data_IF_106167134849
#
_entry.id   IF_106167134849
#
_cell.length_a   1.000
_cell.length_b   1.000
_cell.length_c   1.000
_cell.angle_alpha   90.00
_cell.angle_beta   90.00
_cell.angle_gamma   90.00
#
_symmetry.space_group_name_H-M   'P 1'
#
loop_
_entity.id
_entity.type
_entity.pdbx_description
1 polymer ?
#
# COMPACT_ATOMS: atom_id res chain seq x y z
N UNK A 1 -8.55 -33.66 -26.18
CA UNK A 1 -8.74 -33.60 -24.71
C UNK A 1 -7.75 -33.00 -23.63
N UNK A 2 -6.34 -34.14 -23.32
CA UNK A 2 -5.44 -33.65 -22.38
C UNK A 2 -4.60 -32.18 -22.95
N UNK A 3 -4.23 -32.02 -24.00
CA UNK A 3 -3.65 -30.88 -24.55
C UNK A 3 -4.56 -29.56 -24.09
N UNK A 4 -6.05 -29.60 -23.90
CA UNK A 4 -6.97 -28.77 -24.02
C UNK A 4 -6.96 -28.39 -22.09
N UNK A 5 -7.37 -29.36 -21.54
CA UNK A 5 -7.10 -29.48 -20.31
C UNK A 5 -6.29 -28.81 -20.07
N UNK A 6 -4.30 -28.98 -20.23
CA UNK A 6 -3.01 -28.55 -19.82
C UNK A 6 -3.53 -26.67 -19.97
N UNK A 7 -4.03 -26.48 -21.27
CA UNK A 7 -4.14 -25.05 -21.53
C UNK A 7 -5.14 -24.53 -20.48
N UNK A 8 -6.40 -24.88 -20.02
CA UNK A 8 -7.14 -24.67 -19.13
C UNK A 8 -6.43 -24.06 -17.94
N UNK A 9 -5.41 -25.56 -17.36
CA UNK A 9 -4.93 -25.19 -16.19
C UNK A 9 -4.04 -24.19 -15.85
N UNK A 10 -2.99 -23.85 -17.16
CA UNK A 10 -2.40 -23.24 -17.04
C UNK A 10 -2.96 -21.83 -17.48
N UNK A 11 -4.45 -21.55 -17.53
CA UNK A 11 -5.05 -20.29 -17.92
C UNK A 11 -5.43 -20.06 -16.20
N UNK A 12 -6.23 -20.95 -15.53
CA UNK A 12 -6.12 -21.05 -14.11
C UNK A 12 -4.95 -20.11 -13.19
N UNK A 13 -3.72 -21.15 -13.40
CA UNK A 13 -2.78 -20.55 -12.90
C UNK A 13 -2.32 -19.06 -13.02
N UNK A 14 -2.40 -18.63 -14.37
CA UNK A 14 -1.94 -17.54 -14.65
C UNK A 14 -3.05 -16.26 -13.61
N UNK A 15 -4.47 -16.65 -14.07
CA UNK A 15 -5.41 -15.72 -13.26
C UNK A 15 -5.30 -15.54 -11.66
N UNK A 16 -4.93 -16.89 -11.16
CA UNK A 16 -4.59 -16.87 -9.78
C UNK A 16 -3.83 -16.00 -9.59
N UNK A 17 -2.45 -16.43 -10.04
CA UNK A 17 -1.27 -15.29 -9.86
C UNK A 17 -1.57 -13.91 -10.46
N UNK A 18 -2.63 -13.31 -11.58
CA UNK A 18 -2.69 -11.93 -11.29
C UNK A 18 -3.84 -11.23 -9.78
N UNK A 19 -4.52 -12.46 -9.72
CA UNK A 19 -5.60 -11.77 -8.60
C UNK A 19 -4.69 -11.74 -7.04
N UNK A 20 -3.43 -12.97 -6.93
CA UNK A 20 -2.55 -12.27 -5.50
C UNK A 20 -1.62 -11.27 -6.02
N UNK A 21 -0.97 -11.12 -6.81
CA UNK A 21 -0.39 -9.97 -7.29
C UNK A 21 -1.37 -8.74 -6.76
N UNK A 22 -2.60 -8.59 -7.61
CA UNK A 22 -3.58 -7.30 -6.97
C UNK A 22 -3.92 -7.01 -5.42
N UNK A 23 -3.86 -8.25 -4.44
CA UNK A 23 -4.50 -8.17 -3.42
C UNK A 23 -2.83 -7.87 -2.83
N UNK A 24 -1.33 -8.59 -3.06
CA UNK A 24 -0.85 -7.83 -2.44
C UNK A 24 -0.25 -6.30 -2.48
N UNK A 25 -0.57 -5.96 -4.09
CA UNK A 25 -0.36 -4.09 -4.64
C UNK A 25 -1.14 -3.61 -3.45
N UNK A 26 -2.39 -4.08 -3.63
CA UNK A 26 -3.28 -3.16 -2.51
C UNK A 26 -2.97 -3.51 -1.56
N UNK A 27 -2.50 -4.21 -0.63
CA UNK A 27 -2.24 -4.34 0.72
C UNK A 27 -0.76 -3.51 0.89
N UNK A 28 0.27 -3.46 -0.38
CA UNK A 28 1.31 -2.84 0.17
C UNK A 28 1.06 -0.96 0.40
N UNK A 29 -0.05 -0.72 -0.55
CA UNK A 29 -0.56 1.06 -0.05
C UNK A 29 -0.51 1.18 1.22
N UNK A 30 -1.05 0.07 1.98
CA UNK A 30 -1.01 0.58 3.49
C UNK A 30 0.24 0.74 4.86
N UNK A 31 1.68 -0.01 3.68
CA UNK A 31 2.77 -0.19 4.16
C UNK A 31 3.65 1.08 3.49
N UNK A 32 2.94 1.97 2.66
CA UNK A 32 3.76 3.12 2.14
C UNK A 32 4.16 2.90 0.74
N UNK A 33 4.00 1.58 0.27
CA UNK A 33 4.55 0.77 -0.99
C UNK A 33 3.61 1.69 -2.07
N UNK A 34 4.17 1.82 -3.61
CA UNK A 34 3.58 1.92 -4.74
C UNK A 34 2.78 1.40 -5.14
N UNK A 35 1.45 1.76 -4.88
CA UNK A 35 0.24 0.37 -5.68
C UNK A 35 -0.27 1.31 -7.36
N UNK A 36 -0.66 0.39 -8.06
CA UNK A 36 -0.67 0.46 -9.33
C UNK A 36 -1.85 0.31 -9.51
N UNK A 37 -2.86 -0.21 -8.74
CA UNK A 37 -4.07 -0.49 -8.87
C UNK A 37 -4.79 -0.24 -7.76
N UNK A 38 -4.51 1.01 -6.83
CA UNK A 38 -5.12 1.67 -5.94
C UNK A 38 -6.41 2.41 -6.61
N UNK A 39 -7.45 2.44 -5.57
CA UNK A 39 -8.34 3.54 -6.09
C UNK A 39 -8.50 3.74 -4.05
N UNK A 40 -7.79 3.74 -3.37
CA UNK A 40 -8.00 3.88 -1.96
C UNK A 40 -7.38 5.48 -1.92
N UNK A 41 -8.33 6.47 -1.08
CA UNK A 41 -7.62 7.91 -1.14
C UNK A 41 -7.91 7.76 0.37
N UNK A 42 -6.71 8.09 1.25
CA UNK A 42 -6.96 8.24 3.13
C UNK A 42 -7.87 9.16 2.82
N UNK A 43 -8.32 9.77 4.22
CA UNK A 43 -8.96 10.95 4.05
C UNK A 43 -8.02 12.01 3.78
N UNK A 44 -8.41 13.74 3.26
CA UNK A 44 -7.81 14.66 3.04
C UNK A 44 -6.85 14.42 1.99
N UNK A 45 -7.18 13.65 1.19
CA UNK A 45 -5.85 13.04 0.43
C UNK A 45 -4.80 12.51 0.67
N UNK A 46 -4.46 12.35 1.44
CA UNK A 46 -3.39 12.43 2.43
C UNK A 46 -2.88 10.49 1.69
N UNK A 47 -1.41 10.58 1.29
CA UNK A 47 -0.59 9.14 0.91
C UNK A 47 -0.08 8.39 2.26
N UNK A 48 0.14 7.33 2.76
CA UNK A 48 1.41 6.43 2.92
C UNK A 48 2.52 6.53 2.09
N UNK A 49 4.12 6.94 2.45
CA UNK A 49 4.77 6.38 2.17
C UNK A 49 5.87 6.15 2.73
N UNK A 50 6.60 4.89 2.46
CA UNK A 50 8.31 4.57 3.01
C UNK A 50 9.18 4.97 2.60
N UNK A 51 9.95 5.81 3.06
CA UNK A 51 10.92 6.07 2.49
C UNK A 51 12.21 5.19 2.54
N UNK A 52 12.68 4.05 1.16
CA UNK A 52 13.34 3.40 1.26
C UNK A 52 15.27 4.15 1.91
N UNK A 53 15.18 4.98 1.85
CA UNK A 53 17.05 5.51 1.96
C UNK A 53 17.15 5.43 3.39
N UNK A 54 18.63 5.03 4.11
CA UNK A 54 18.43 4.66 5.04
C UNK A 54 18.58 6.36 5.67
N UNK A 55 18.23 6.16 6.53
CA UNK A 55 17.03 5.15 7.85
C UNK A 55 15.99 5.44 6.61
N UNK A 56 14.94 4.37 6.95
CA UNK A 56 14.23 4.01 6.47
C UNK A 56 13.31 4.87 7.37
N UNK A 57 12.40 5.67 6.79
CA UNK A 57 11.36 6.32 7.35
C UNK A 57 10.17 6.37 7.16
N UNK A 58 9.06 6.12 8.02
CA UNK A 58 7.33 6.33 7.43
C UNK A 58 6.83 7.71 7.30
N UNK A 59 6.21 7.96 6.50
CA UNK A 59 5.81 9.45 6.30
C UNK A 59 4.24 9.14 5.82
N UNK A 60 3.69 10.27 6.21
CA UNK A 60 2.21 10.65 5.49
C UNK A 60 2.21 11.75 4.78
N UNK A 61 2.40 11.94 3.26
CA UNK A 61 2.30 12.76 2.54
C UNK A 61 1.26 13.35 1.83
N UNK A 62 0.92 14.84 2.43
CA UNK A 62 -0.24 15.35 1.45
C UNK A 62 -0.87 15.18 0.20
N UNK A 63 -1.97 15.51 -0.44
CA UNK A 63 -2.45 15.81 -1.89
C UNK A 63 -1.11 16.32 -2.89
N UNK A 64 -0.13 17.23 -2.28
CA UNK A 64 0.88 17.59 -2.84
C UNK A 64 2.00 17.32 -3.41
N UNK A 65 2.00 16.17 -2.27
CA UNK A 65 3.08 14.82 -1.87
C UNK A 65 4.06 15.74 -1.50
N UNK A 66 4.13 16.46 -0.63
CA UNK A 66 4.80 17.39 0.91
C UNK A 66 4.24 16.52 1.95
N UNK A 67 5.51 16.33 2.80
CA UNK A 67 5.46 15.30 4.11
C UNK A 67 4.63 16.39 4.76
N UNK A 68 3.84 15.79 5.22
CA UNK A 68 2.90 16.46 6.40
C UNK A 68 3.39 16.10 7.69
N UNK A 69 3.76 14.92 7.86
CA UNK A 69 3.99 14.23 9.18
C UNK A 69 4.77 12.55 8.80
N UNK A 70 6.34 12.72 9.91
CA UNK A 70 6.98 11.67 10.13
C UNK A 70 7.69 12.04 10.76
N UNK A 71 8.96 10.90 11.19
CA UNK A 71 9.83 11.21 12.15
C UNK A 71 10.95 12.50 12.15
N UNK A 72 10.81 13.39 12.87
CA UNK A 72 11.52 14.35 12.96
C UNK A 72 10.24 15.99 12.91
N UNK A 73 8.86 15.55 12.89
CA UNK A 73 7.77 16.71 12.94
C UNK A 73 7.60 16.72 14.03
N UNK A 74 7.76 17.68 14.95
CA UNK A 74 6.75 18.87 15.61
C UNK A 74 5.73 19.58 15.06
N UNK A 75 4.56 19.04 15.43
CA UNK A 75 2.99 19.91 15.02
C UNK A 75 2.67 21.06 16.09
N UNK A 76 2.33 22.18 15.53
CA UNK A 76 2.08 23.08 16.67
C UNK A 76 1.32 22.92 17.69
N UNK A 77 0.27 22.27 17.33
CA UNK A 77 -0.23 21.90 18.92
C UNK A 77 -0.23 20.41 19.40
N UNK A 78 1.69 20.03 19.34
CA UNK A 78 2.01 18.91 19.68
C UNK A 78 3.26 19.70 20.50
N UNK A 79 3.44 19.08 22.16
CA UNK A 79 4.31 19.48 22.43
C UNK A 79 5.92 18.71 22.66
N UNK A 80 5.82 17.86 21.67
CA UNK A 80 6.63 17.11 20.99
C UNK A 80 7.41 16.60 19.87
N UNK A 81 8.11 16.23 19.32
CA UNK A 81 8.82 16.22 17.90
C UNK A 81 8.78 14.29 18.26
N UNK A 82 8.31 13.99 16.65
CA UNK A 82 8.07 12.57 16.47
C UNK A 82 9.60 11.98 16.49
N UNK A 83 9.78 10.99 16.89
CA UNK A 83 10.76 10.26 16.99
C UNK A 83 10.98 9.16 15.89
N UNK A 84 9.91 8.24 16.54
CA UNK A 84 9.49 6.72 15.63
C UNK A 84 7.91 7.20 15.41
N UNK A 85 7.65 6.61 14.23
CA UNK A 85 6.81 6.54 13.80
C UNK A 85 5.94 5.51 14.07
N UNK A 86 4.77 4.78 14.61
CA UNK A 86 4.47 3.29 15.07
C UNK A 86 3.47 2.75 14.24
N UNK A 87 2.71 3.94 14.00
CA UNK A 87 1.19 3.39 13.00
C UNK A 87 0.68 4.47 12.87
N UNK A 88 -0.42 4.17 11.83
CA UNK A 88 -1.63 5.00 11.76
C UNK A 88 -3.02 4.06 11.91
N UNK A 89 -4.04 4.92 12.15
CA UNK A 89 -5.06 4.47 12.21
C UNK A 89 -5.83 5.71 11.41
N UNK A 90 -7.02 5.47 10.66
CA UNK A 90 -7.97 6.05 9.83
C UNK A 90 -9.33 5.90 9.12
N UNK A 91 -10.19 6.64 9.38
CA UNK A 91 -11.15 6.52 8.79
C UNK A 91 -11.55 7.83 8.12
N UNK A 92 -13.23 7.96 7.27
CA UNK A 92 -13.61 8.58 6.46
C UNK A 92 -13.36 9.85 6.37
N UNK A 93 -12.77 10.47 7.87
CA UNK A 93 -12.88 12.24 7.99
C UNK A 93 -11.91 12.27 9.37
N UNK A 94 -10.83 11.38 9.28
CA UNK A 94 -9.67 11.55 10.25
C UNK A 94 -8.76 10.77 10.11
N UNK A 95 -7.57 11.31 10.41
CA UNK A 95 -6.26 10.43 10.65
C UNK A 95 -5.73 10.56 12.30
N UNK A 96 -5.14 9.43 13.03
CA UNK A 96 -4.93 8.91 13.98
C UNK A 96 -3.31 8.49 13.58
N UNK A 97 -2.66 8.92 14.85
CA UNK A 97 -1.08 8.62 14.65
C UNK A 97 -0.66 8.25 15.99
N UNK A 98 0.16 7.05 16.05
CA UNK A 98 0.92 6.84 17.34
C UNK A 98 2.53 6.33 17.37
N UNK A 99 3.05 7.06 17.57
CA UNK A 99 4.32 7.53 17.74
C UNK A 99 5.25 7.46 19.18
N UNK A 100 6.50 7.34 19.13
CA UNK A 100 7.00 8.21 20.10
C UNK A 100 7.85 9.05 20.13
N UNK A 101 8.01 9.94 21.52
CA UNK A 101 8.88 11.19 21.96
C UNK A 101 10.19 10.57 21.94
N UNK A 102 11.22 12.12 21.98
CA UNK A 102 13.09 11.49 22.32
C UNK A 102 12.74 10.33 22.93
N UNK A 103 12.39 10.44 24.62
CA UNK A 103 12.68 9.36 25.45
C UNK A 103 12.23 8.34 25.17
N UNK A 104 10.92 7.92 24.19
CA UNK A 104 10.50 6.40 23.80
C UNK A 104 9.21 6.26 24.55
N UNK A 105 8.60 7.47 24.84
CA UNK A 105 7.35 7.49 25.41
C UNK A 105 6.14 7.52 24.24
N UNK A 106 5.63 6.67 24.65
CA UNK A 106 4.09 6.45 23.17
C UNK A 106 3.02 7.23 23.30
N UNK A 107 3.20 8.61 22.56
CA UNK A 107 2.08 9.50 21.77
C UNK A 107 1.42 9.15 20.80
N UNK A 108 0.48 9.80 20.95
CA UNK A 108 -0.87 9.67 20.02
C UNK A 108 -1.15 11.29 19.63
N UNK A 109 -1.44 11.02 18.01
CA UNK A 109 -2.27 12.64 17.67
C UNK A 109 -2.92 12.64 16.93
N UNK A 110 -3.88 13.17 16.67
CA UNK A 110 -5.22 13.17 16.05
C UNK A 110 -4.93 14.44 14.86
N UNK A 111 -5.85 14.08 13.61
CA UNK A 111 -5.48 14.85 12.51
C UNK A 111 -6.83 16.02 12.86
N UNK A 112 -6.72 17.33 12.39
CA UNK A 112 -7.78 18.44 12.62
C UNK A 112 -7.65 19.34 11.38
N UNK A 113 -8.43 20.22 11.00
CA UNK A 113 -8.68 20.98 9.92
C UNK A 113 -8.09 22.33 10.48
N UNK A 114 -7.09 22.72 9.56
CA UNK A 114 -6.05 24.19 9.94
C UNK A 114 -7.22 25.31 9.47
N UNK A 115 -8.29 25.20 8.75
CA UNK A 115 -10.01 26.23 7.99
C UNK A 115 -8.79 26.86 6.71
N UNK A 116 -7.94 26.66 6.09
CA UNK A 116 -7.49 26.80 4.85
C UNK A 116 -8.07 25.91 3.77
N UNK A 117 -8.73 25.69 2.81
CA UNK A 117 -8.74 24.93 1.36
C UNK A 117 -7.81 25.23 0.66
N UNK A 118 -7.22 23.70 0.52
CA UNK A 118 -5.81 24.09 -0.67
C UNK A 118 -6.78 23.80 -1.81
N UNK A 119 -6.35 24.36 -2.88
CA UNK A 119 -6.39 24.47 -4.32
C UNK A 119 -7.19 23.11 -5.37
N UNK A 120 -7.03 21.72 -4.43
CA UNK A 120 -6.91 20.66 -4.72
C UNK A 120 -8.58 20.57 -3.71
N UNK A 121 -9.87 21.29 -3.20
CA UNK A 121 -11.00 21.05 -2.92
C UNK A 121 -10.71 20.02 -1.14
N UNK A 122 -9.68 19.35 -1.09
CA UNK A 122 -9.31 18.82 0.26
C UNK A 122 -8.87 19.94 1.45
N UNK A 123 -9.64 19.95 2.51
CA UNK A 123 -9.35 20.79 3.54
C UNK A 123 -7.42 20.61 4.34
N UNK A 124 -6.91 21.58 4.51
CA UNK A 124 -5.85 21.74 4.91
C UNK A 124 -5.48 21.08 6.88
N UNK A 125 -4.73 20.05 6.92
CA UNK A 125 -4.70 19.62 8.18
C UNK A 125 -3.38 19.98 8.73
N UNK A 126 -3.43 19.67 9.97
CA UNK A 126 -2.45 19.42 11.03
C UNK A 126 -3.06 18.37 12.51
N UNK A 127 -1.72 18.37 13.02
CA UNK A 127 -1.95 17.31 14.28
C UNK A 127 -1.84 17.92 15.77
N UNK A 128 -2.82 17.16 16.53
CA UNK A 128 -2.88 17.84 17.98
C UNK A 128 -2.66 16.54 18.61
N UNK A 129 -1.84 16.58 19.98
CA UNK A 129 -2.10 15.95 20.92
C UNK A 129 -2.93 15.57 21.28
N UNK A 130 -3.25 14.08 21.81
CA UNK A 130 -4.12 13.64 22.56
C UNK A 130 -3.94 13.00 23.52
N UNK A 131 -4.40 12.55 25.01
CA UNK A 131 -4.37 11.77 25.92
C UNK A 131 -4.50 10.63 25.76
N UNK A 132 -3.85 8.97 26.53
CA UNK A 132 -4.42 8.01 26.50
C UNK A 132 -5.90 7.68 26.63
N UNK A 133 -6.52 8.26 27.68
CA UNK A 133 -7.93 8.40 27.30
C UNK A 133 -8.93 8.68 26.45
N UNK A 134 -8.39 9.76 26.02
CA UNK A 134 -8.90 10.13 24.59
C UNK A 134 -9.35 9.46 23.63
N UNK A 135 -7.59 9.03 23.13
CA UNK A 135 -7.71 7.79 21.97
C UNK A 135 -8.38 6.53 22.54
N UNK A 136 -8.29 5.85 23.45
CA UNK A 136 -8.81 4.80 24.03
C UNK A 136 -10.69 4.79 23.91
N UNK A 137 -11.08 5.99 23.83
CA UNK A 137 -12.53 5.98 23.79
C UNK A 137 -12.46 6.16 21.74
N UNK A 138 -11.67 6.74 20.88
CA UNK A 138 -11.78 6.71 19.71
C UNK A 138 -11.05 5.80 18.89
N UNK A 139 -10.04 5.03 19.50
CA UNK A 139 -9.39 3.98 18.63
C UNK A 139 -9.81 3.03 17.72
N UNK A 140 -11.28 2.74 18.23
CA UNK A 140 -11.75 1.44 18.16
C UNK A 140 -12.66 2.22 16.55
N UNK A 141 -12.72 3.32 16.47
CA UNK A 141 -13.55 4.02 15.45
C UNK A 141 -12.90 4.08 13.95
N UNK A 142 -11.36 3.64 13.94
CA UNK A 142 -10.66 3.74 13.14
C UNK A 142 -9.82 2.27 12.44
N UNK A 143 -9.78 2.14 10.92
CA UNK A 143 -8.97 0.94 11.00
C UNK A 143 -7.14 1.14 10.73
N UNK A 144 -6.80 0.58 11.43
CA UNK A 144 -5.27 0.59 12.06
C UNK A 144 -4.72 -0.07 11.38
N UNK A 145 -2.99 0.44 11.04
CA UNK A 145 -2.21 -0.14 10.36
C UNK A 145 -0.61 0.12 10.79
N UNK A 146 -0.53 -1.07 11.74
CA UNK A 146 0.88 -0.80 11.85
C UNK A 146 2.44 -0.88 11.54
N UNK A 147 2.97 0.07 11.62
CA UNK A 147 4.49 0.32 10.69
C UNK A 147 4.74 -1.08 11.35
N UNK A 148 5.55 -2.10 10.08
CA UNK A 148 6.08 -3.15 10.19
C UNK A 148 7.21 -3.65 8.63
N UNK A 149 8.31 -2.59 9.15
CA UNK A 149 9.05 -2.74 7.86
C UNK A 149 9.58 -4.56 7.74
N UNK A 150 9.20 -5.23 8.15
CA UNK A 150 9.68 -6.73 8.21
C UNK A 150 8.79 -6.72 6.77
N UNK A 151 7.17 -6.62 7.47
CA UNK A 151 6.02 -7.02 7.30
C UNK A 151 5.91 -5.96 5.28
N UNK A 152 6.39 -4.87 5.48
CA UNK A 152 6.63 -3.70 3.86
C UNK A 152 7.37 -4.87 3.07
N UNK A 153 8.68 -5.52 3.46
CA UNK A 153 9.55 -5.93 2.49
C UNK A 153 8.67 -7.08 2.37
N UNK A 154 8.51 -7.83 3.48
CA UNK A 154 7.65 -9.04 2.83
C UNK A 154 6.59 -8.88 1.59
N UNK A 155 5.58 -8.28 1.79
CA UNK A 155 4.93 -8.13 0.67
C UNK A 155 5.45 -7.20 -0.54
N UNK A 156 6.39 -6.53 -0.40
CA UNK A 156 7.31 -6.03 -1.67
C UNK A 156 8.06 -7.39 -2.90
N UNK A 157 8.37 -8.38 -1.37
CA UNK A 157 8.53 -9.75 -2.00
C UNK A 157 7.87 -10.28 -2.92
N UNK A 158 6.61 -10.73 -1.96
CA UNK A 158 5.30 -11.63 -3.15
C UNK A 158 5.14 -10.96 -3.79
N UNK A 159 4.85 -9.49 -3.94
CA UNK A 159 4.35 -8.50 -5.04
C UNK A 159 4.83 -9.22 -6.34
N UNK A 160 6.13 -9.01 -5.97
CA UNK A 160 7.44 -9.46 -7.16
C UNK A 160 6.99 -11.22 -7.65
N UNK A 161 7.21 -11.44 -6.53
CA UNK A 161 7.25 -13.57 -7.44
C UNK A 161 6.18 -13.72 -7.89
N UNK A 162 4.53 -12.55 -7.22
CA UNK A 162 3.61 -13.23 -8.00
C UNK A 162 3.17 -12.15 -9.53
N UNK A 163 4.13 -11.27 -9.81
CA UNK A 163 4.40 -10.75 -11.35
C UNK A 163 5.11 -11.67 -12.04
N UNK A 164 5.99 -12.21 -11.50
CA UNK A 164 7.27 -13.06 -12.33
C UNK A 164 6.49 -14.58 -12.55
N UNK A 165 5.82 -15.46 -11.42
CA UNK A 165 5.05 -16.07 -12.26
C UNK A 165 3.81 -15.80 -12.45
N UNK A 166 3.63 -14.89 -12.66
CA UNK A 166 2.20 -14.49 -14.21
C UNK A 166 3.20 -14.17 -15.24
N UNK A 167 3.79 -13.77 -15.76
CA UNK A 167 4.67 -13.67 -16.92
C UNK A 167 5.19 -15.11 -17.11
N UNK A 168 5.54 -15.87 -16.17
CA UNK A 168 6.48 -17.33 -16.89
C UNK A 168 5.64 -18.17 -17.35
N UNK A 169 3.93 -18.34 -16.47
CA UNK A 169 3.02 -18.69 -16.87
C UNK A 169 2.26 -18.22 -18.35
N UNK A 170 2.13 -16.82 -18.78
CA UNK A 170 2.09 -16.13 -19.83
C UNK A 170 3.15 -16.69 -20.90
N UNK A 171 3.64 -16.55 -20.91
CA UNK A 171 5.11 -17.61 -21.81
C UNK A 171 5.16 -18.34 -22.18
N UNK A 172 4.33 -19.37 -21.04
CA UNK A 172 4.04 -20.68 -21.59
C UNK A 172 3.04 -21.37 -22.33
N UNK A 173 1.92 -20.22 -22.08
CA UNK A 173 1.01 -20.23 -22.49
C UNK A 173 1.01 -19.47 -24.33
N UNK A 174 2.03 -18.70 -24.35
CA UNK A 174 2.27 -18.17 -25.62
C UNK A 174 3.03 -19.66 -26.83
N UNK A 175 3.80 -19.76 -26.10
CA UNK A 175 4.82 -20.70 -26.24
C UNK A 175 3.94 -22.11 -27.05
N UNK A 176 2.69 -22.74 -26.07
CA UNK A 176 1.63 -24.02 -26.64
C UNK A 176 1.04 -22.79 -28.04
N UNK A 177 0.58 -21.81 -27.75
CA UNK A 177 -0.40 -21.34 -28.49
C UNK A 177 0.49 -21.12 -30.19
N UNK A 178 1.62 -21.03 -30.21
CA UNK A 178 2.41 -20.64 -31.22
C UNK A 178 2.77 -22.56 -31.95
N UNK A 179 2.93 -23.45 -30.51
CA UNK A 179 3.17 -24.78 -31.11
C UNK A 179 1.86 -25.18 -32.17
N UNK A 180 1.09 -25.16 -31.54
CA UNK A 180 -0.81 -25.68 -31.74
C UNK A 180 -0.48 -25.13 -33.49
N UNK A 181 -0.42 -23.57 -33.07
CA UNK A 181 -0.50 -23.31 -34.72
C UNK A 181 0.47 -24.00 -35.84
N UNK A 182 1.79 -24.00 -35.19
CA UNK A 182 2.54 -24.16 -36.37
C UNK A 182 2.24 -26.05 -37.07
N UNK A 183 1.94 -26.98 -36.12
CA UNK A 183 0.98 -28.23 -36.08
C UNK A 183 -0.10 -27.99 -36.96
N UNK A 184 -1.03 -27.53 -36.90
CA UNK A 184 -2.17 -27.11 -38.08
C UNK A 184 -1.38 -26.60 -39.58
N UNK A 185 -0.52 -25.43 -39.22
CA UNK A 185 -0.23 -25.27 -40.49
C UNK A 185 0.58 -26.71 -41.60
N UNK A 186 1.24 -27.69 -40.77
CA UNK A 186 2.03 -28.80 -41.77
C UNK A 186 0.59 -29.46 -42.33
N UNK A 187 -0.59 -29.78 -41.28
CA UNK A 187 -0.92 -30.97 -41.88
C UNK A 187 -1.97 -30.15 -43.12
N UNK A 188 -2.53 -28.69 -43.16
CA UNK A 188 -2.75 -28.47 -44.69
C UNK A 188 -1.61 -29.01 -45.52
N UNK A 189 -0.86 -28.53 -45.56
CA UNK A 189 0.53 -28.50 -46.79
C UNK A 189 0.56 -30.17 -47.15
N UNK A 190 0.32 -31.47 -46.02
CA UNK A 190 0.34 -32.64 -46.32
C UNK A 190 -0.59 -33.04 -46.87
N UNK A 191 -1.76 -32.36 -46.94
CA UNK A 191 -3.14 -32.80 -48.13
C UNK A 191 -3.39 -32.77 -49.52
#
# INVERSE_FOLDING_TARGET
MKKVIEFIVLGVVFFVLVLLYIIYDRTGYHYGLECSFCNKNMPYGLTPKINSDYPQSFVLLDEDGFELTGSGFRHRQSSFKIKNFLGYGYNDTSVLLKCTDSLNNIKYLVSYEIGYKSDKENPVISFKDINYNEYSQIKNNYQWIKIDEEKANTIQIMKFLFIVGALLSLFFIVRKLLRFRGNASNQELLK
#
